data_IF_555135624571
#
_entry.id   IF_555135624571
#
_cell.length_a   1.000
_cell.length_b   1.000
_cell.length_c   1.000
_cell.angle_alpha   90.00
_cell.angle_beta   90.00
_cell.angle_gamma   90.00
#
_symmetry.space_group_name_H-M   'P 1'
#
loop_
_entity.id
_entity.type
_entity.pdbx_description
1 polymer ?
#
# COMPACT_ATOMS: atom_id res chain seq x y z
N UNK A 1 -3.40 24.28 -7.29
CA UNK A 1 -2.71 23.18 -6.11
C UNK A 1 -2.35 22.17 -6.12
N UNK A 2 -0.92 21.83 -5.78
CA UNK A 2 -0.83 20.42 -5.79
C UNK A 2 -0.90 19.87 -4.41
N UNK A 3 -2.09 19.17 -4.87
CA UNK A 3 -2.44 18.45 -3.26
C UNK A 3 -1.94 17.19 -3.05
N UNK A 4 -0.45 16.45 -2.28
CA UNK A 4 -0.22 15.45 -2.06
C UNK A 4 0.06 14.02 -3.35
N UNK A 5 1.49 14.65 -3.42
CA UNK A 5 2.25 13.68 -4.49
C UNK A 5 2.26 11.76 -3.54
N UNK A 6 1.99 11.98 -2.51
CA UNK A 6 1.85 10.92 -1.77
C UNK A 6 0.58 9.57 -1.94
N UNK A 7 -0.07 10.77 -1.55
CA UNK A 7 -1.88 9.93 -2.00
C UNK A 7 -1.53 9.45 -3.18
N UNK A 8 -1.69 10.60 -4.34
CA UNK A 8 -1.92 10.30 -5.94
C UNK A 8 -0.42 9.00 -6.52
N UNK A 9 0.66 8.68 -5.71
CA UNK A 9 1.58 7.57 -5.92
C UNK A 9 0.80 6.54 -5.30
N UNK A 10 0.06 6.43 -4.14
CA UNK A 10 -0.49 5.35 -3.42
C UNK A 10 -1.74 4.86 -4.66
N UNK A 11 -2.52 5.95 -4.44
CA UNK A 11 -3.64 5.55 -5.54
C UNK A 11 -3.33 5.05 -7.02
N UNK A 12 -2.14 5.57 -7.64
CA UNK A 12 -1.26 5.27 -9.14
C UNK A 12 -1.48 3.80 -8.97
N UNK A 13 -0.61 3.10 -7.73
CA UNK A 13 -0.30 1.85 -7.47
C UNK A 13 -1.85 0.72 -7.04
N UNK A 14 -1.84 1.32 -6.34
CA UNK A 14 -3.40 0.42 -6.24
C UNK A 14 -4.28 0.37 -7.22
N UNK A 15 -4.91 1.26 -8.21
CA UNK A 15 -5.09 0.95 -9.34
C UNK A 15 -4.46 0.00 -10.46
N UNK A 16 -3.21 0.10 -10.63
CA UNK A 16 -2.23 -0.55 -11.32
C UNK A 16 -1.74 -2.22 -11.00
N UNK A 17 -1.70 -2.02 -9.88
CA UNK A 17 -1.30 -3.46 -9.18
C UNK A 17 -2.58 -4.17 -8.44
N UNK A 18 -3.40 -3.42 -7.84
CA UNK A 18 -4.52 -4.35 -7.63
C UNK A 18 -5.73 -4.69 -8.53
N UNK A 19 -6.56 -3.25 -8.53
CA UNK A 19 -7.53 -3.38 -9.15
C UNK A 19 -7.51 -3.75 -10.80
N UNK A 20 -6.50 -3.12 -11.44
CA UNK A 20 -6.46 -3.66 -12.97
C UNK A 20 -5.60 -5.34 -12.95
N UNK A 21 -5.52 -5.78 -12.41
CA UNK A 21 -5.45 -7.23 -12.24
C UNK A 21 -6.62 -8.09 -12.20
N UNK A 22 -6.81 -7.88 -11.44
CA UNK A 22 -8.50 -8.50 -10.46
C UNK A 22 -9.61 -8.05 -11.42
N UNK A 23 -10.47 -9.56 -11.82
CA UNK A 23 -11.85 -8.82 -12.21
C UNK A 23 -12.82 -9.39 -10.48
N UNK A 24 -13.10 -8.20 -10.39
CA UNK A 24 -14.22 -8.42 -9.08
C UNK A 24 -15.78 -8.59 -9.87
N UNK A 25 -15.97 -9.70 -9.19
CA UNK A 25 -17.28 -10.59 -9.55
C UNK A 25 -18.14 -9.81 -8.45
N UNK A 26 -17.70 -9.99 -7.23
CA UNK A 26 -18.71 -9.04 -6.38
C UNK A 26 -18.58 -8.16 -5.34
N UNK A 27 -18.81 -7.93 -4.06
CA UNK A 27 -18.28 -6.77 -3.10
C UNK A 27 -17.65 -7.87 -1.83
N UNK A 28 -17.61 -8.82 -1.87
CA UNK A 28 -16.97 -9.87 -1.21
C UNK A 28 -15.61 -9.59 -1.13
N UNK A 29 -15.09 -10.42 -2.78
CA UNK A 29 -14.02 -10.85 -3.03
C UNK A 29 -13.57 -9.51 -3.38
N UNK A 30 -14.26 -8.06 -3.70
CA UNK A 30 -13.34 -6.96 -3.74
C UNK A 30 -12.90 -6.91 -2.55
N UNK A 31 -13.25 -6.76 -1.41
CA UNK A 31 -12.74 -6.66 0.02
C UNK A 31 -11.74 -7.99 0.30
N UNK A 32 -11.94 -9.15 0.02
CA UNK A 32 -11.05 -9.75 -0.18
C UNK A 32 -9.45 -9.51 -0.67
N UNK A 33 -9.38 -9.32 -1.91
CA UNK A 33 -8.17 -8.67 -2.59
C UNK A 33 -8.10 -7.64 -2.28
N UNK A 34 -8.92 -6.90 -2.08
CA UNK A 34 -8.18 -5.08 -1.53
C UNK A 34 -7.39 -5.16 0.27
N UNK A 35 -7.78 -6.14 0.59
CA UNK A 35 -6.96 -6.44 1.96
C UNK A 35 -5.90 -7.47 1.65
N UNK A 36 -5.82 -8.18 1.20
CA UNK A 36 -4.49 -8.86 0.61
C UNK A 36 -3.44 -7.79 0.12
N UNK A 37 -4.43 -7.19 -0.67
CA UNK A 37 -3.35 -6.26 -1.29
C UNK A 37 -3.15 -4.77 0.18
N UNK A 38 -3.63 -4.77 0.36
CA UNK A 38 -3.18 -3.85 1.89
C UNK A 38 -2.17 -3.94 2.31
N UNK A 39 -2.62 -5.41 3.18
CA UNK A 39 -1.12 -5.90 4.14
C UNK A 39 -0.04 -6.25 3.18
N UNK A 40 -0.13 -6.59 1.81
CA UNK A 40 1.22 -6.68 1.00
C UNK A 40 2.08 -5.20 1.41
N UNK A 41 1.20 -4.08 0.30
CA UNK A 41 1.94 -3.00 0.56
C UNK A 41 2.17 -2.50 1.96
N UNK A 42 1.83 -2.64 2.89
CA UNK A 42 2.43 -2.69 4.33
C UNK A 42 2.92 -3.26 4.97
N UNK A 43 3.70 -4.63 5.01
CA UNK A 43 4.67 -5.73 4.74
C UNK A 43 5.65 -6.02 4.48
N UNK A 44 5.42 -5.50 3.23
CA UNK A 44 6.66 -6.29 1.94
C UNK A 44 7.52 -4.90 1.38
N UNK A 45 6.13 -4.19 1.16
CA UNK A 45 6.80 -3.32 -0.04
C UNK A 45 7.60 -1.96 0.65
N UNK A 46 9.35 -2.05 0.24
CA UNK A 46 9.98 -1.17 0.36
C UNK A 46 9.56 0.38 -0.29
N UNK A 47 9.75 1.82 0.17
CA UNK A 47 9.74 2.86 -0.41
C UNK A 47 10.99 3.54 0.02
N UNK A 48 11.02 4.25 -1.01
CA UNK A 48 12.68 5.42 -1.37
C UNK A 48 12.34 6.22 0.45
N UNK A 49 11.32 6.59 0.12
CA UNK A 49 11.51 8.05 0.91
C UNK A 49 11.26 7.47 2.99
N UNK A 50 10.95 6.37 2.74
CA UNK A 50 11.19 5.40 4.24
C UNK A 50 12.27 4.52 4.39
N UNK A 51 13.64 5.32 3.44
CA UNK A 51 14.36 4.69 3.81
C UNK A 51 14.97 2.82 3.16
N UNK A 52 14.10 2.78 2.40
CA UNK A 52 13.72 1.16 1.49
C UNK A 52 13.03 0.26 2.55
N UNK A 53 12.69 1.08 3.58
CA UNK A 53 11.76 0.06 4.36
C UNK A 53 10.56 -0.15 3.93
N UNK A 54 9.37 -1.03 4.28
CA UNK A 54 7.97 -1.10 4.18
C UNK A 54 7.74 -0.48 5.50
N UNK A 55 6.02 -0.12 4.85
CA UNK A 55 5.04 1.22 5.97
C UNK A 55 5.59 0.46 7.55
N UNK A 56 5.14 -1.06 7.58
CA UNK A 56 5.78 -1.76 8.77
C UNK A 56 7.11 -1.90 9.66
N UNK A 57 8.01 -2.15 8.68
CA UNK A 57 9.24 -2.13 9.29
C UNK A 57 9.66 -0.60 9.54
N UNK A 58 9.54 0.37 8.86
CA UNK A 58 9.40 1.77 9.27
C UNK A 58 8.93 2.26 10.53
N UNK A 59 7.73 1.73 10.45
CA UNK A 59 7.05 1.74 11.61
C UNK A 59 7.70 0.95 13.74
N UNK A 60 7.82 -0.21 13.12
CA UNK A 60 8.48 -1.01 13.81
C UNK A 60 10.02 -0.17 14.43
N UNK A 61 10.52 0.58 13.31
CA UNK A 61 11.98 0.77 13.77
C UNK A 61 11.95 1.94 14.52
N UNK A 62 10.91 2.73 14.29
CA UNK A 62 10.77 3.96 15.07
C UNK A 62 10.02 3.87 16.54
N UNK A 63 9.10 3.50 16.61
CA UNK A 63 8.58 2.42 17.55
C UNK A 63 9.67 1.97 18.95
N UNK A 64 10.56 1.38 18.49
CA UNK A 64 11.83 0.72 19.03
C UNK A 64 13.04 1.72 19.39
N UNK A 65 13.09 2.53 18.74
CA UNK A 65 13.89 4.00 19.05
C UNK A 65 13.47 5.36 19.90
N UNK A 66 11.86 4.72 20.62
CA UNK A 66 11.14 6.40 21.71
C UNK A 66 10.89 5.16 23.00
#
# INVERSE_FOLDING_TARGET
PWQNPYIESFHSRFRDECLLREVLLNLHEARVVIEDWRCQYNTERPHSRLGYLSPEAFINAHLLSS
#
